data_IF_650271104770
#
_entry.id   IF_650271104770
#
_cell.length_a   1.000
_cell.length_b   1.000
_cell.length_c   1.000
_cell.angle_alpha   90.00
_cell.angle_beta   90.00
_cell.angle_gamma   90.00
#
_symmetry.space_group_name_H-M   'P 1'
#
loop_
_entity.id
_entity.type
_entity.pdbx_description
1 polymer ?
#
# COMPACT_ATOMS: atom_id res chain seq x y z
N UNK A 1 11.25 -8.41 -14.62
CA UNK A 1 11.59 -9.97 -14.47
C UNK A 1 11.32 -9.57 -13.01
N UNK A 2 10.03 -10.38 -12.09
CA UNK A 2 10.03 -10.30 -10.89
C UNK A 2 10.99 -10.27 -10.15
N UNK A 3 11.52 -9.37 -9.20
CA UNK A 3 12.35 -9.66 -7.75
C UNK A 3 12.37 -9.90 -6.72
N UNK A 4 12.56 -11.39 -6.52
CA UNK A 4 11.86 -11.91 -4.89
C UNK A 4 13.09 -11.86 -3.93
N UNK A 5 12.64 -11.35 -2.71
CA UNK A 5 13.04 -11.12 -1.30
C UNK A 5 13.04 -12.50 -0.77
N UNK A 6 13.86 -13.26 0.10
CA UNK A 6 13.63 -14.64 0.69
C UNK A 6 14.21 -13.74 1.90
N UNK A 7 13.23 -14.20 3.03
CA UNK A 7 13.52 -13.95 4.62
C UNK A 7 13.49 -15.04 5.20
N UNK A 8 13.99 -15.66 5.94
CA UNK A 8 14.35 -17.12 6.99
C UNK A 8 14.72 -16.40 7.60
N UNK A 9 14.37 -17.14 8.75
CA UNK A 9 15.26 -17.97 10.27
C UNK A 9 15.65 -19.36 10.27
N UNK A 10 14.86 -20.13 9.19
CA UNK A 10 15.07 -21.44 9.13
C UNK A 10 16.55 -21.76 8.07
N UNK A 11 17.01 -23.42 8.59
CA UNK A 11 18.62 -23.33 7.95
C UNK A 11 17.92 -24.31 6.91
N UNK A 12 16.38 -24.11 6.35
CA UNK A 12 16.28 -24.86 4.81
C UNK A 12 16.64 -24.39 3.67
N UNK A 13 16.98 -25.91 3.06
CA UNK A 13 18.17 -25.70 1.49
C UNK A 13 17.33 -24.80 0.50
N UNK A 14 18.17 -23.49 -0.03
CA UNK A 14 17.05 -22.78 -0.80
C UNK A 14 17.71 -22.73 -2.54
N UNK A 15 18.40 -23.74 -2.53
CA UNK A 15 18.79 -24.03 -4.27
C UNK A 15 17.69 -24.57 -5.15
N UNK A 16 16.74 -25.24 -4.88
CA UNK A 16 15.21 -26.00 -5.25
C UNK A 16 14.46 -24.49 -5.60
N UNK A 17 14.46 -23.65 -4.13
CA UNK A 17 13.37 -22.55 -4.33
C UNK A 17 13.73 -21.70 -5.62
N UNK A 18 14.99 -21.28 -6.25
CA UNK A 18 15.89 -20.43 -7.10
C UNK A 18 15.50 -21.05 -7.98
N UNK A 19 15.67 -21.96 -8.69
CA UNK A 19 15.21 -23.04 -9.97
C UNK A 19 13.94 -22.79 -9.96
N UNK A 20 12.83 -23.06 -8.79
CA UNK A 20 11.25 -22.58 -9.10
C UNK A 20 11.09 -21.77 -9.42
N UNK A 21 11.62 -20.33 -8.83
CA UNK A 21 11.42 -19.28 -9.20
C UNK A 21 11.90 -18.91 -10.18
N UNK A 22 13.11 -19.00 -10.98
CA UNK A 22 13.93 -19.13 -12.45
C UNK A 22 12.69 -19.51 -13.49
N UNK A 23 12.18 -20.51 -13.61
CA UNK A 23 11.48 -21.44 -14.02
C UNK A 23 9.94 -20.37 -14.21
N UNK A 24 9.48 -19.82 -13.16
CA UNK A 24 8.68 -18.42 -13.19
C UNK A 24 8.92 -17.25 -14.38
N UNK A 25 9.92 -17.03 -13.81
CA UNK A 25 10.59 -15.50 -14.94
C UNK A 25 10.74 -14.85 -13.76
N UNK A 26 10.95 -15.18 -12.56
CA UNK A 26 11.37 -14.42 -11.21
C UNK A 26 12.55 -14.36 -10.57
N UNK A 27 12.69 -13.61 -10.33
CA UNK A 27 14.48 -13.65 -10.01
C UNK A 27 14.71 -13.13 -8.41
N UNK A 28 15.43 -14.52 -7.83
CA UNK A 28 15.69 -14.65 -6.49
C UNK A 28 16.74 -13.35 -6.60
N UNK A 29 16.67 -12.45 -5.40
CA UNK A 29 18.06 -11.60 -4.85
C UNK A 29 18.93 -12.70 -4.41
N UNK A 30 20.52 -12.20 -4.05
CA UNK A 30 21.38 -13.36 -3.96
C UNK A 30 21.76 -13.18 -2.42
N UNK A 31 20.90 -11.79 -1.93
CA UNK A 31 20.73 -11.95 -0.41
C UNK A 31 19.56 -12.59 0.38
N UNK A 32 19.59 -13.72 0.99
CA UNK A 32 18.47 -13.79 2.02
C UNK A 32 18.74 -12.53 3.05
N UNK A 33 17.27 -12.23 3.81
CA UNK A 33 17.46 -11.34 4.91
C UNK A 33 16.90 -12.09 6.00
N UNK A 34 17.38 -12.18 7.33
CA UNK A 34 16.44 -12.07 8.78
C UNK A 34 15.38 -11.57 8.82
N UNK A 35 14.25 -11.80 9.68
CA UNK A 35 12.97 -11.40 10.14
C UNK A 35 13.48 -9.51 10.22
N UNK A 36 14.56 -9.65 11.13
CA UNK A 36 14.36 -8.20 11.35
C UNK A 36 15.43 -7.45 10.85
N UNK A 37 16.21 -7.99 10.28
CA UNK A 37 16.89 -7.16 8.51
C UNK A 37 15.75 -7.07 7.50
N UNK A 38 14.77 -7.07 7.73
CA UNK A 38 13.52 -7.40 6.52
C UNK A 38 13.19 -5.61 6.24
N UNK A 39 12.93 -4.89 7.10
CA UNK A 39 13.03 -3.33 6.58
C UNK A 39 13.86 -2.65 5.60
N UNK A 40 15.03 -2.99 6.45
CA UNK A 40 16.10 -2.76 5.70
C UNK A 40 16.50 -3.18 4.02
N UNK A 41 16.31 -4.31 4.34
CA UNK A 41 16.37 -5.16 2.84
C UNK A 41 15.32 -4.54 1.50
N UNK A 42 14.33 -4.42 2.27
CA UNK A 42 13.22 -3.86 1.66
C UNK A 42 13.46 -2.59 0.71
N UNK A 43 13.95 -1.62 1.76
CA UNK A 43 14.36 -0.56 1.35
C UNK A 43 16.17 -0.65 0.36
N UNK A 44 17.01 -1.20 0.45
CA UNK A 44 18.31 -1.49 -0.42
C UNK A 44 18.25 -1.76 -1.06
N UNK A 45 17.28 -3.50 -1.25
CA UNK A 45 17.07 -3.87 -2.49
C UNK A 45 16.07 -3.87 -3.20
N UNK A 46 14.82 -2.96 -2.80
CA UNK A 46 13.23 -2.72 -3.76
C UNK A 46 12.87 -4.20 -4.07
N UNK A 47 12.63 -5.10 -3.28
CA UNK A 47 12.02 -6.21 -3.80
C UNK A 47 10.31 -5.88 -4.69
N UNK A 48 10.27 -6.98 -5.71
CA UNK A 48 8.57 -6.69 -6.24
C UNK A 48 7.75 -7.51 -5.11
N UNK A 49 8.64 -8.61 -4.90
CA UNK A 49 7.39 -9.73 -3.91
C UNK A 49 9.06 -10.07 -2.63
N UNK A 50 7.67 -10.57 -1.53
CA UNK A 50 8.49 -10.89 -0.26
C UNK A 50 8.08 -12.47 0.07
N UNK A 51 9.05 -13.43 0.43
CA UNK A 51 8.64 -14.28 1.03
C UNK A 51 9.62 -14.46 2.11
N UNK A 52 8.83 -14.92 2.99
CA UNK A 52 8.71 -15.30 4.38
C UNK A 52 9.01 -16.79 4.71
N UNK A 53 9.91 -17.20 4.75
CA UNK A 53 9.86 -18.54 5.57
C UNK A 53 10.19 -18.63 7.12
N UNK A 54 9.22 -18.91 7.95
CA UNK A 54 9.94 -19.09 9.20
C UNK A 54 9.31 -19.90 10.15
N UNK A 55 9.63 -20.10 11.37
CA UNK A 55 9.11 -21.64 12.20
C UNK A 55 7.93 -20.33 12.91
N UNK A 56 7.68 -19.57 13.21
CA UNK A 56 6.18 -18.73 13.73
C UNK A 56 6.68 -17.39 13.45
N UNK A 57 5.70 -16.67 12.79
CA UNK A 57 6.18 -15.49 12.72
C UNK A 57 5.98 -14.67 14.63
N UNK A 58 7.50 -13.89 14.22
CA UNK A 58 7.18 -12.98 15.71
C UNK A 58 6.77 -11.37 15.38
N UNK A 59 6.06 -10.81 16.24
CA UNK A 59 5.11 -9.62 16.62
C UNK A 59 5.56 -8.69 15.93
N UNK A 60 7.50 -8.18 16.00
CA UNK A 60 8.44 -7.32 15.65
C UNK A 60 7.90 -7.53 13.85
N UNK A 61 8.13 -9.06 13.62
CA UNK A 61 8.21 -9.29 12.03
C UNK A 61 6.68 -8.33 11.35
N UNK A 62 5.67 -9.06 11.86
CA UNK A 62 4.38 -8.35 11.78
C UNK A 62 4.08 -7.01 11.95
N UNK A 63 4.62 -6.39 12.88
CA UNK A 63 4.85 -4.72 13.05
C UNK A 63 5.68 -4.13 11.52
N UNK A 64 6.99 -4.96 11.30
CA UNK A 64 7.88 -4.51 9.96
C UNK A 64 6.93 -4.03 9.01
N UNK A 65 5.83 -5.27 8.83
CA UNK A 65 5.10 -5.81 7.82
C UNK A 65 3.98 -4.54 7.35
N UNK A 66 3.21 -4.54 8.83
CA UNK A 66 2.37 -3.28 8.67
C UNK A 66 2.79 -1.92 8.33
N UNK A 67 3.94 -1.39 9.02
CA UNK A 67 4.34 -0.22 8.39
C UNK A 67 4.61 0.41 6.66
N UNK A 68 5.59 -1.14 6.80
CA UNK A 68 5.82 -1.38 4.98
C UNK A 68 4.63 -1.32 4.15
N UNK A 69 3.37 -2.06 4.60
CA UNK A 69 2.17 -2.30 4.03
C UNK A 69 1.42 -0.57 3.56
N UNK A 70 1.29 0.10 4.77
CA UNK A 70 1.16 0.95 4.79
C UNK A 70 1.74 2.11 3.53
N UNK A 71 2.92 2.09 3.54
CA UNK A 71 3.66 3.40 2.76
C UNK A 71 4.33 2.97 1.17
N UNK A 72 4.64 1.61 1.02
CA UNK A 72 5.12 1.16 0.21
C UNK A 72 4.41 -0.58 0.09
N UNK A 73 3.05 -0.76 -0.01
CA UNK A 73 2.42 -1.89 -0.09
C UNK A 73 3.07 -3.12 -1.00
N UNK A 74 3.52 -4.09 -0.57
CA UNK A 74 3.51 -5.43 -1.43
C UNK A 74 3.09 -6.59 -1.56
N UNK A 75 3.45 -7.62 -2.55
CA UNK A 75 2.70 -9.04 -2.61
C UNK A 75 3.93 -9.50 -1.34
N UNK A 76 3.09 -10.58 0.31
CA UNK A 76 4.08 -10.87 0.45
C UNK A 76 3.45 -12.42 0.66
N UNK A 77 4.37 -13.62 0.20
CA UNK A 77 3.80 -14.58 1.22
C UNK A 77 4.58 -15.11 2.79
N UNK A 78 3.93 -15.64 3.40
CA UNK A 78 4.12 -16.63 4.37
C UNK A 78 4.33 -17.55 4.68
N UNK A 79 5.20 -18.23 5.11
CA UNK A 79 5.70 -19.95 5.03
C UNK A 79 5.63 -19.95 6.80
N UNK A 80 4.69 -21.24 7.58
CA UNK A 80 5.12 -21.44 8.69
C UNK A 80 4.39 -22.79 9.31
N UNK A 81 4.94 -23.28 10.08
CA UNK A 81 4.47 -24.52 10.65
C UNK A 81 3.28 -23.83 12.10
N UNK A 82 3.02 -22.66 11.86
CA UNK A 82 2.21 -21.54 13.20
C UNK A 82 0.95 -22.07 12.32
N UNK A 83 -0.11 -22.81 13.79
CA UNK A 83 -1.38 -23.09 12.87
C UNK A 83 -2.61 -21.92 13.71
N UNK A 84 -1.84 -21.33 14.34
CA UNK A 84 -2.82 -20.72 15.36
C UNK A 84 -3.49 -19.58 14.85
N UNK A 85 -4.64 -19.90 14.91
CA UNK A 85 -5.57 -18.86 13.81
C UNK A 85 -5.52 -17.39 14.39
N UNK A 86 -5.07 -17.08 15.62
CA UNK A 86 -4.71 -15.72 15.80
C UNK A 86 -3.73 -15.04 15.38
N UNK A 87 -2.33 -15.65 15.17
CA UNK A 87 -1.35 -15.34 14.89
C UNK A 87 -1.64 -15.14 13.04
N UNK A 88 -2.34 -15.62 12.42
CA UNK A 88 -2.94 -16.27 10.83
C UNK A 88 -3.81 -14.91 10.53
N UNK A 89 -4.60 -14.22 11.70
CA UNK A 89 -4.99 -12.81 11.67
C UNK A 89 -4.43 -11.89 11.49
N UNK A 90 -3.14 -12.11 12.90
CA UNK A 90 -2.42 -11.23 12.95
C UNK A 90 -1.68 -10.71 11.83
N UNK A 91 -0.94 -11.90 10.91
CA UNK A 91 -0.20 -11.85 9.64
C UNK A 91 -1.03 -10.91 8.70
N UNK A 92 -2.55 -11.54 8.32
CA UNK A 92 -2.83 -10.93 7.31
C UNK A 92 -3.47 -9.80 7.37
N UNK A 93 -3.75 -9.41 8.34
CA UNK A 93 -3.86 -7.69 9.03
C UNK A 93 -2.67 -6.82 8.94
N UNK A 94 -1.38 -7.32 9.21
CA UNK A 94 -0.08 -6.88 8.78
C UNK A 94 0.16 -6.86 7.55
N UNK A 95 -0.86 -7.22 6.58
CA UNK A 95 -0.31 -7.01 5.21
C UNK A 95 0.21 -8.10 4.30
N UNK A 96 0.39 -9.39 4.76
CA UNK A 96 0.22 -10.79 4.31
C UNK A 96 -0.78 -11.03 3.17
N UNK A 97 -0.13 -11.39 1.89
CA UNK A 97 -0.99 -11.90 0.94
C UNK A 97 -1.45 -12.83 0.91
N UNK A 98 -0.61 -14.05 1.33
CA UNK A 98 -0.74 -15.29 1.56
C UNK A 98 -0.02 -16.19 3.13
N UNK A 99 -0.65 -16.42 3.90
CA UNK A 99 -0.44 -16.96 4.82
C UNK A 99 -0.32 -18.78 4.52
N UNK A 100 0.82 -19.42 4.87
CA UNK A 100 0.80 -20.96 4.77
C UNK A 100 1.12 -21.33 5.81
N UNK A 101 0.04 -22.34 5.97
CA UNK A 101 0.79 -23.77 7.09
C UNK A 101 1.02 -24.61 6.95
N UNK A 102 2.63 -24.49 6.45
CA UNK A 102 3.34 -25.67 5.76
C UNK A 102 4.78 -24.63 5.62
N UNK A 103 5.36 -25.49 5.74
CA UNK A 103 7.26 -25.07 5.44
C UNK A 103 7.05 -25.15 3.83
N UNK A 104 7.96 -23.83 3.13
CA UNK A 104 7.50 -23.81 1.95
C UNK A 104 8.29 -24.81 0.74
N UNK A 105 7.74 -25.17 -0.42
CA UNK A 105 7.70 -26.07 -0.79
C UNK A 105 7.82 -25.68 -2.56
N UNK A 106 8.93 -25.94 -3.07
CA UNK A 106 9.07 -25.57 -4.51
C UNK A 106 8.14 -25.79 -5.43
N UNK A 107 7.63 -26.71 -5.25
CA UNK A 107 6.66 -27.22 -6.26
C UNK A 107 4.99 -26.58 -6.22
N UNK A 108 4.98 -26.30 -5.10
CA UNK A 108 3.58 -25.44 -4.90
C UNK A 108 3.80 -23.67 -5.27
N UNK A 109 5.02 -23.24 -4.66
CA UNK A 109 4.92 -22.04 -5.41
C UNK A 109 4.61 -21.29 -5.92
N UNK A 110 4.42 -22.19 -7.62
CA UNK A 110 3.81 -21.31 -8.86
C UNK A 110 2.49 -20.70 -8.59
N UNK A 111 2.03 -21.75 -8.07
CA UNK A 111 0.37 -21.47 -8.11
C UNK A 111 -0.16 -20.38 -6.86
N UNK A 112 0.85 -20.30 -5.76
CA UNK A 112 0.64 -20.05 -5.15
C UNK A 112 0.84 -17.96 -5.08
N UNK A 113 1.92 -17.85 -6.04
CA UNK A 113 2.99 -17.19 -5.88
C UNK A 113 1.45 -16.31 -6.82
N UNK A 114 1.34 -16.85 -8.14
CA UNK A 114 0.34 -16.42 -9.10
C UNK A 114 -1.16 -15.87 -8.47
N UNK A 115 -1.72 -16.82 -7.75
CA UNK A 115 -3.00 -16.19 -6.70
C UNK A 115 -2.60 -15.19 -5.68
N UNK A 116 -1.52 -14.84 -4.95
CA UNK A 116 -0.72 -14.03 -4.54
C UNK A 116 -0.80 -12.69 -5.56
N UNK A 117 -0.45 -12.68 -6.26
CA UNK A 117 -0.40 -11.58 -7.16
C UNK A 117 -1.46 -10.99 -7.91
N UNK A 118 -1.83 -12.21 -8.00
CA UNK A 118 -3.54 -11.48 -8.73
C UNK A 118 -4.46 -10.64 -7.30
N UNK A 119 -4.64 -11.64 -6.61
CA UNK A 119 -4.61 -10.52 -4.87
C UNK A 119 -4.90 -9.48 -4.65
N UNK A 120 -3.09 -9.19 -4.61
CA UNK A 120 -2.53 -7.85 -4.21
C UNK A 120 -2.58 -6.66 -5.49
N UNK A 121 -2.71 -7.37 -7.32
CA UNK A 121 -3.21 -6.50 -7.71
C UNK A 121 -4.53 -5.95 -8.06
N UNK A 122 -5.76 -7.05 -7.13
CA UNK A 122 -7.09 -6.47 -6.69
C UNK A 122 -7.13 -5.78 -6.55
N UNK A 123 -6.61 -6.19 -4.53
CA UNK A 123 -6.10 -5.06 -3.63
C UNK A 123 -5.58 -3.77 -4.08
N UNK A 124 -5.03 -3.26 -4.64
CA UNK A 124 -4.20 -2.09 -4.95
C UNK A 124 -4.86 -1.61 -5.80
N UNK A 125 -6.59 -2.32 -6.69
CA UNK A 125 -6.90 -1.40 -7.50
C UNK A 125 -7.94 -0.76 -6.58
N UNK A 126 -8.25 -1.79 -5.55
CA UNK A 126 -9.41 -1.12 -4.59
C UNK A 126 -9.34 0.28 -3.88
N UNK A 127 -7.73 0.02 -3.35
CA UNK A 127 -6.82 1.05 -2.27
C UNK A 127 -6.70 2.03 -3.53
N UNK A 128 -6.71 2.11 -4.93
CA UNK A 128 -6.68 3.54 -5.54
C UNK A 128 -7.72 4.00 -5.87
N UNK A 129 -8.80 3.32 -6.08
CA UNK A 129 -10.69 3.35 -6.49
C UNK A 129 -10.84 4.29 -4.96
N UNK A 130 -10.63 3.72 -3.75
CA UNK A 130 -11.17 4.36 -2.38
C UNK A 130 -10.11 5.74 -2.49
N UNK A 131 -8.86 5.47 -2.55
CA UNK A 131 -8.49 7.06 -2.60
C UNK A 131 -9.00 8.10 -3.29
N UNK A 132 -8.78 7.43 -4.70
CA UNK A 132 -9.33 9.09 -5.61
C UNK A 132 -11.02 8.91 -4.61
N UNK A 133 -12.20 8.09 -4.76
CA UNK A 133 -13.45 8.42 -4.18
C UNK A 133 -12.95 9.52 -2.73
N UNK A 134 -12.43 9.22 -1.81
CA UNK A 134 -11.63 9.80 -0.60
C UNK A 134 -11.54 11.47 -1.31
N UNK A 135 -10.62 11.38 -2.52
CA UNK A 135 -10.23 13.07 -2.84
C UNK A 135 -11.00 13.49 -2.98
N UNK A 136 -11.98 12.85 -4.00
CA UNK A 136 -12.94 13.71 -4.96
C UNK A 136 -14.22 14.21 -4.07
N UNK A 137 -14.53 13.38 -2.87
CA UNK A 137 -15.33 14.02 -1.15
C UNK A 137 -14.42 15.12 -1.07
N UNK A 138 -13.37 14.94 -0.36
CA UNK A 138 -12.71 16.16 0.03
C UNK A 138 -12.76 17.14 -0.87
N UNK A 139 -11.83 16.98 -2.00
CA UNK A 139 -12.40 18.20 -2.71
C UNK A 139 -13.77 19.34 -2.86
N UNK A 140 -15.02 18.43 -3.08
CA UNK A 140 -16.37 18.56 -2.73
C UNK A 140 -16.29 19.70 -1.94
N UNK A 141 -16.41 18.82 -0.26
CA UNK A 141 -16.12 19.01 1.14
C UNK A 141 -15.86 20.93 0.67
N UNK A 142 -14.44 21.00 0.37
CA UNK A 142 -13.68 22.06 0.17
C UNK A 142 -14.31 22.93 -0.55
N UNK A 143 -14.78 22.76 -2.16
CA UNK A 143 -15.39 23.22 -3.16
C UNK A 143 -16.61 24.00 -1.95
N UNK A 144 -17.60 23.48 -1.46
CA UNK A 144 -18.80 24.06 -0.39
C UNK A 144 -18.21 24.76 0.50
N UNK A 145 -17.05 24.57 1.93
CA UNK A 145 -16.70 25.71 2.23
C UNK A 145 -16.47 26.60 1.79
N UNK A 146 -15.31 26.78 1.14
CA UNK A 146 -14.97 28.00 -0.25
C UNK A 146 -16.56 28.66 -0.30
N UNK A 147 -17.17 28.16 -1.33
CA UNK A 147 -18.38 29.05 -1.71
C UNK A 147 -19.35 29.77 -0.79
N UNK A 148 -19.59 28.81 0.98
CA UNK A 148 -20.14 29.30 2.07
C UNK A 148 -19.05 30.68 2.33
N UNK A 149 -18.11 30.82 2.55
CA UNK A 149 -16.68 31.70 2.88
C UNK A 149 -17.52 32.84 1.82
N UNK A 150 -17.07 32.75 0.60
CA UNK A 150 -17.32 33.87 -0.08
C UNK A 150 -18.72 34.38 -0.08
N UNK A 151 -19.80 33.73 0.29
CA UNK A 151 -21.45 33.91 0.49
C UNK A 151 -21.56 34.71 1.45
N UNK A 152 -20.44 34.61 2.65
CA UNK A 152 -20.62 35.11 4.06
C UNK A 152 -20.00 36.62 3.84
N UNK A 153 -19.02 36.55 3.31
CA UNK A 153 -18.21 37.18 3.10
C UNK A 153 -18.44 38.60 2.16
N UNK A 154 -18.27 38.42 1.25
CA UNK A 154 -18.71 38.90 -0.24
C UNK A 154 -20.14 39.23 -0.34
N UNK A 155 -21.33 38.40 0.47
CA UNK A 155 -22.69 38.57 0.29
C UNK A 155 -23.03 38.20 -1.48
N UNK A 156 -22.51 37.13 -1.89
CA UNK A 156 -22.63 36.18 -3.47
C UNK A 156 -23.80 35.52 -2.87
N UNK A 157 -24.33 35.19 -3.67
CA UNK A 157 -25.78 34.11 -3.93
C UNK A 157 -24.40 32.87 -4.40
N UNK A 158 -25.17 31.52 -3.87
CA UNK A 158 -23.90 30.22 -3.80
C UNK A 158 -23.51 30.29 -5.80
N UNK A 159 -25.12 30.50 -7.06
CA UNK A 159 -24.32 30.75 -8.17
C UNK A 159 -22.99 31.42 -8.05
N UNK A 160 -23.38 33.10 -7.83
CA UNK A 160 -22.21 33.70 -7.98
C UNK A 160 -20.71 33.13 -7.41
N UNK A 161 -21.22 32.60 -6.08
CA UNK A 161 -19.61 32.18 -5.22
C UNK A 161 -19.35 31.02 -6.17
N UNK A 162 -20.02 30.02 -6.84
CA UNK A 162 -19.24 29.14 -7.78
C UNK A 162 -18.69 29.79 -8.52
N UNK A 163 -19.20 30.87 -9.43
CA UNK A 163 -18.86 31.52 -10.87
C UNK A 163 -17.54 32.27 -10.40
N UNK A 164 -17.65 32.13 -9.30
CA UNK A 164 -16.02 33.58 -8.81
C UNK A 164 -15.04 32.49 -8.37
N UNK A 165 -15.35 31.51 -7.80
CA UNK A 165 -14.66 30.00 -7.96
C UNK A 165 -13.68 29.83 -8.98
N UNK A 166 -14.29 29.39 -10.15
CA UNK A 166 -14.09 29.12 -11.44
C UNK A 166 -13.27 29.56 -12.55
N UNK A 167 -14.10 31.25 -11.95
CA UNK A 167 -13.35 32.39 -13.27
C UNK A 167 -11.51 32.28 -12.62
N UNK A 168 -11.15 32.29 -11.26
CA UNK A 168 -10.40 32.35 -10.13
C UNK A 168 -9.01 31.21 -10.95
N UNK A 169 -10.15 29.90 -10.94
CA UNK A 169 -9.37 28.44 -11.37
C UNK A 169 -9.00 28.71 -13.02
N UNK A 170 -9.85 29.19 -13.80
CA UNK A 170 -9.45 29.07 -15.32
C UNK A 170 -8.63 30.24 -15.29
N UNK A 171 -8.59 31.22 -14.60
CA UNK A 171 -7.48 32.70 -14.68
C UNK A 171 -6.12 32.14 -14.35
N UNK A 172 -5.96 31.17 -13.79
CA UNK A 172 -4.91 30.43 -12.85
C UNK A 172 -4.33 29.00 -13.52
N UNK A 173 -5.45 28.99 -14.52
CA UNK A 173 -4.91 27.15 -14.61
C UNK A 173 -4.64 26.10 -14.35
N UNK A 174 -5.23 26.26 -13.31
CA UNK A 174 -5.46 25.38 -11.82
C UNK A 174 -6.87 24.46 -11.77
N UNK A 175 -6.75 23.45 -10.93
CA UNK A 175 -8.35 22.94 -10.39
C UNK A 175 -9.15 23.55 -9.49
N UNK A 176 -10.40 23.45 -9.49
CA UNK A 176 -11.13 24.52 -8.54
C UNK A 176 -10.76 24.14 -7.24
N UNK A 177 -10.70 23.00 -6.86
CA UNK A 177 -10.40 22.62 -5.59
C UNK A 177 -9.36 23.30 -4.81
N UNK A 178 -7.80 23.39 -6.27
CA UNK A 178 -6.90 24.47 -5.66
C UNK A 178 -7.39 26.00 -5.26
N UNK A 179 -7.92 26.49 -5.81
CA UNK A 179 -8.32 27.72 -5.94
C UNK A 179 -9.39 27.70 -4.23
N UNK A 180 -10.39 26.72 -4.42
CA UNK A 180 -11.05 26.52 -3.08
C UNK A 180 -10.38 26.18 -1.51
N UNK A 181 -9.16 25.77 -1.88
CA UNK A 181 -8.08 25.61 -0.53
C UNK A 181 -7.35 26.77 -0.53
N UNK A 182 -7.01 27.89 -1.32
CA UNK A 182 -6.43 29.32 -1.17
C UNK A 182 -7.50 30.33 -0.56
N UNK A 183 -8.92 29.89 -0.86
CA UNK A 183 -9.91 30.59 0.23
C UNK A 183 -10.15 30.07 1.11
N UNK A 184 -10.16 28.79 1.83
CA UNK A 184 -10.35 28.50 2.98
C UNK A 184 -8.98 28.84 3.92
N UNK A 185 -8.23 29.18 3.34
CA UNK A 185 -6.94 28.82 3.74
C UNK A 185 -6.67 30.83 4.40
N UNK A 186 -6.79 31.70 3.52
CA UNK A 186 -7.03 33.00 3.66
C UNK A 186 -8.02 33.62 4.54
N UNK A 187 -9.10 33.03 4.87
CA UNK A 187 -10.35 33.02 5.49
C UNK A 187 -9.69 32.42 7.17
N UNK A 188 -9.03 31.39 7.06
CA UNK A 188 -8.23 31.09 8.35
C UNK A 188 -7.63 31.94 9.08
N UNK A 189 -6.71 33.14 8.39
CA UNK A 189 -5.66 33.67 8.86
C UNK A 189 -6.46 35.20 9.03
N UNK A 190 -7.70 34.96 9.15
CA UNK A 190 -8.50 36.49 9.29
C UNK A 190 -9.07 36.43 10.59
N UNK A 191 -8.70 35.38 11.65
CA UNK A 191 -9.29 35.20 12.63
C UNK A 191 -8.53 35.67 14.32
#
# INVERSE_FOLDING_TARGET
>A
MLRVLLVTDTDKPIGDLRDALARLGCEMLAGTATPQALHRAVQDERPDVIIIDTESPSRDTLEQLAVMHASAPRPVLMFSHDANQQLIREAVNAGVTAYLVEGLASERLAPILEVALARFAQESQLRERLAQAENELAERKLIDRAKRLLMDQQKLTEPAAYASLRKRAMNQGVKLAEVAREVVASAGLLK
#
